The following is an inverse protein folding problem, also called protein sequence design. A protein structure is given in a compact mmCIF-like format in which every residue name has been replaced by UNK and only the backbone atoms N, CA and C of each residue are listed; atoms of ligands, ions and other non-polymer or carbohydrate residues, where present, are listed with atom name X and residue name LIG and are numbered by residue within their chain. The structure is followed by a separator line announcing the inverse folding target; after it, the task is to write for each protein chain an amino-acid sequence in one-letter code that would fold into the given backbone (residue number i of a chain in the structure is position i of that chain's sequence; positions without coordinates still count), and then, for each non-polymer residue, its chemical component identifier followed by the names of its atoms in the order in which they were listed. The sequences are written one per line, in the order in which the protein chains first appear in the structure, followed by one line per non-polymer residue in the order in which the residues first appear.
data_IF_514940596889
#
_entry.id   IF_514940596889
#
_cell.length_a   1.000
_cell.length_b   1.000
_cell.length_c   1.000
_cell.angle_alpha   90.00
_cell.angle_beta   90.00
_cell.angle_gamma   90.00
#
_symmetry.space_group_name_H-M   'P 1'
#
loop_
_entity.id
_entity.type
_entity.pdbx_description
1 polymer ?
#
# COMPACT_ATOMS: atom_id res chain seq x y z
N UNK A 1 25.21 -34.67 21.37
CA UNK A 1 25.62 -33.34 19.90
C UNK A 1 24.24 -32.23 20.17
N UNK A 2 24.23 -31.24 20.74
CA UNK A 2 23.60 -30.30 21.33
C UNK A 2 23.51 -29.14 20.27
N UNK A 3 21.81 -29.34 19.31
CA UNK A 3 21.81 -28.75 18.57
C UNK A 3 21.42 -27.29 19.19
N UNK A 4 22.19 -26.20 19.15
CA UNK A 4 21.72 -25.04 19.81
C UNK A 4 21.25 -24.59 19.18
N UNK A 5 19.56 -24.57 19.40
CA UNK A 5 18.68 -23.43 18.62
C UNK A 5 18.61 -21.91 18.82
N UNK A 6 19.40 -21.42 18.42
CA UNK A 6 19.59 -19.55 18.68
C UNK A 6 18.38 -19.18 18.37
N UNK A 7 17.78 -18.78 19.46
CA UNK A 7 16.85 -18.17 19.95
C UNK A 7 17.60 -16.43 19.55
N UNK A 8 16.93 -15.88 18.61
CA UNK A 8 17.57 -14.23 18.52
C UNK A 8 16.46 -13.79 19.73
N UNK A 9 17.08 -12.81 20.41
CA UNK A 9 16.62 -12.24 21.78
C UNK A 9 15.74 -11.38 21.05
N UNK A 10 14.65 -11.38 21.55
CA UNK A 10 13.42 -10.59 21.70
C UNK A 10 13.31 -9.04 21.31
N UNK A 11 14.11 -8.50 21.71
CA UNK A 11 14.98 -7.20 21.62
C UNK A 11 15.34 -6.93 20.28
N UNK A 12 15.71 -7.97 19.20
CA UNK A 12 16.56 -7.50 17.72
C UNK A 12 15.12 -7.91 16.96
N UNK A 13 14.22 -8.26 17.32
CA UNK A 13 13.49 -8.73 16.37
C UNK A 13 12.18 -7.07 16.68
N UNK A 14 12.52 -6.47 17.40
CA UNK A 14 11.66 -4.94 17.93
C UNK A 14 12.59 -4.05 16.81
N UNK A 15 13.70 -3.85 17.24
CA UNK A 15 14.63 -3.41 16.27
C UNK A 15 14.35 -3.24 14.71
N UNK A 16 14.02 -4.89 14.70
CA UNK A 16 14.48 -4.82 13.28
C UNK A 16 12.86 -4.79 12.67
N UNK A 17 11.64 -4.68 13.04
CA UNK A 17 10.73 -3.77 13.17
C UNK A 17 10.57 -2.62 12.93
N UNK A 18 11.08 -1.91 14.04
CA UNK A 18 11.38 -0.44 13.77
C UNK A 18 11.69 0.20 12.51
N UNK A 19 13.45 -0.10 12.60
CA UNK A 19 13.64 -0.13 11.22
C UNK A 19 13.19 -0.02 9.67
N UNK A 20 11.95 -0.99 9.62
CA UNK A 20 11.65 -1.63 8.44
C UNK A 20 10.48 -0.64 8.60
N UNK A 21 9.35 0.14 9.78
CA UNK A 21 8.75 0.69 9.98
C UNK A 21 9.18 2.08 9.74
N UNK A 22 10.08 2.73 10.09
CA UNK A 22 10.43 4.32 9.89
C UNK A 22 11.05 4.40 8.31
N UNK A 23 11.51 3.26 7.80
CA UNK A 23 11.32 3.45 5.96
C UNK A 23 10.01 3.28 5.51
N UNK A 24 8.85 3.16 5.66
CA UNK A 24 8.11 3.22 5.35
C UNK A 24 7.28 4.50 6.05
N UNK A 25 7.33 5.02 6.97
CA UNK A 25 6.67 6.16 7.29
C UNK A 25 7.77 7.32 6.58
N UNK A 26 8.72 7.01 5.95
CA UNK A 26 9.41 7.77 5.19
C UNK A 26 8.88 8.07 3.84
N UNK A 27 7.99 7.26 3.27
CA UNK A 27 7.63 7.35 1.90
C UNK A 27 5.83 6.59 2.20
N UNK A 28 4.76 7.64 3.09
CA UNK A 28 3.61 7.55 3.39
C UNK A 28 2.78 7.41 2.14
N UNK A 29 3.16 8.30 0.65
CA UNK A 29 2.39 8.18 -0.23
C UNK A 29 2.47 7.02 -1.10
N UNK A 30 3.75 6.55 -1.02
CA UNK A 30 3.83 5.27 -2.23
C UNK A 30 3.92 3.91 -1.43
N UNK A 31 3.58 3.30 -2.60
CA UNK A 31 3.71 1.85 -2.25
C UNK A 31 5.30 1.30 -2.63
N UNK A 32 5.67 0.29 -1.69
CA UNK A 32 7.41 0.03 -2.59
C UNK A 32 7.38 -1.61 -1.84
N UNK A 33 8.18 -1.82 -2.86
CA UNK A 33 8.42 -3.49 -2.91
C UNK A 33 9.31 -3.79 -2.04
N UNK A 34 9.94 -5.30 -2.00
CA UNK A 34 10.50 -5.93 -0.92
C UNK A 34 11.72 -5.08 -1.05
N UNK A 35 12.49 -4.96 -2.29
CA UNK A 35 13.72 -4.82 -2.98
C UNK A 35 14.06 -3.08 -2.63
N UNK A 36 13.01 -2.40 -2.50
CA UNK A 36 13.15 -0.38 -2.81
C UNK A 36 13.21 -0.77 -0.91
N UNK A 37 12.59 -0.72 -0.11
CA UNK A 37 12.84 -1.24 1.30
C UNK A 37 13.98 -1.70 1.98
N UNK A 38 14.57 -2.74 0.81
CA UNK A 38 15.82 -3.65 1.48
C UNK A 38 16.83 -2.59 1.16
N UNK A 39 16.74 -2.09 -0.19
CA UNK A 39 17.50 -1.23 -0.65
C UNK A 39 18.23 0.17 -0.11
N UNK A 40 16.88 0.65 0.84
CA UNK A 40 16.72 1.94 1.66
C UNK A 40 17.65 1.85 2.83
N UNK A 41 16.95 0.75 3.60
CA UNK A 41 17.78 0.24 4.71
C UNK A 41 19.46 -0.03 4.56
N UNK A 42 20.00 -0.73 3.49
CA UNK A 42 21.15 -0.93 3.26
C UNK A 42 22.16 0.54 2.83
N UNK A 43 21.22 1.77 2.39
CA UNK A 43 21.63 2.90 2.12
C UNK A 43 22.22 3.69 3.25
N UNK A 44 20.68 3.15 4.30
CA UNK A 44 21.01 3.67 5.68
C UNK A 44 22.14 2.80 6.72
N UNK A 45 23.19 1.92 6.03
CA UNK A 45 23.59 1.42 6.99
C UNK A 45 23.34 0.38 7.52
N UNK A 46 22.24 -0.22 7.70
CA UNK A 46 21.44 -1.66 8.72
C UNK A 46 22.43 -2.55 7.37
N UNK A 47 22.35 -3.70 8.69
CA UNK A 47 22.36 -5.07 8.39
C UNK A 47 21.61 -6.19 8.19
N UNK A 48 20.31 -5.55 8.54
CA UNK A 48 19.48 -6.15 7.99
C UNK A 48 19.18 -7.12 6.70
N UNK A 49 18.97 -8.51 6.59
CA UNK A 49 18.79 -9.28 5.25
C UNK A 49 17.61 -9.09 4.45
N UNK A 50 17.59 -9.02 3.37
CA UNK A 50 16.39 -8.79 2.56
C UNK A 50 15.19 -10.03 2.72
N UNK A 51 15.54 -11.24 3.24
CA UNK A 51 14.36 -12.49 3.69
C UNK A 51 13.57 -12.04 5.06
N UNK A 52 14.52 -11.03 5.97
CA UNK A 52 13.96 -10.95 7.25
C UNK A 52 13.36 -9.33 6.82
N UNK A 53 13.82 -8.32 5.91
CA UNK A 53 12.76 -7.48 5.78
C UNK A 53 11.73 -8.31 4.82
N UNK A 54 11.48 -9.16 4.24
CA UNK A 54 10.18 -9.82 3.38
C UNK A 54 9.15 -10.16 4.96
N UNK A 55 9.61 -11.17 5.93
CA UNK A 55 8.94 -11.64 6.73
C UNK A 55 8.45 -10.58 7.86
N UNK A 56 9.63 -9.59 8.13
CA UNK A 56 8.50 -8.35 8.63
C UNK A 56 7.82 -7.87 8.25
N UNK A 57 7.41 -7.34 6.90
CA UNK A 57 6.78 -6.52 6.10
C UNK A 57 5.48 -7.25 6.12
N UNK A 58 5.28 -8.43 5.78
CA UNK A 58 4.41 -10.06 5.72
C UNK A 58 3.77 -10.08 7.66
N UNK A 59 4.16 -10.21 8.11
CA UNK A 59 4.19 -9.74 9.54
C UNK A 59 2.97 -8.60 9.35
N UNK A 60 3.87 -7.36 9.21
CA UNK A 60 2.95 -6.12 9.48
C UNK A 60 1.96 -6.45 8.51
N UNK A 61 1.43 -6.72 7.50
CA UNK A 61 0.56 -6.62 6.64
C UNK A 61 -0.38 -7.41 7.11
N UNK A 62 -0.20 -8.70 7.87
CA UNK A 62 -1.22 -9.39 9.06
C UNK A 62 -2.00 -8.90 10.20
N UNK A 63 -0.76 -8.53 10.75
CA UNK A 63 -1.07 -7.10 11.90
C UNK A 63 -2.10 -5.82 11.15
N UNK A 64 -2.38 -6.06 10.01
CA UNK A 64 -2.92 -4.56 10.00
C UNK A 64 -2.34 -3.19 9.47
N UNK A 65 -1.29 -3.31 9.73
CA UNK A 65 -0.29 -1.96 10.15
C UNK A 65 0.15 -1.29 8.91
N UNK A 66 0.18 -2.45 7.87
CA UNK A 66 1.02 -1.97 6.68
C UNK A 66 -0.37 -2.78 5.31
N UNK A 67 -0.37 -2.23 4.57
CA UNK A 67 -1.37 -2.42 3.20
C UNK A 67 -0.51 -3.68 2.40
N UNK A 68 -0.54 -4.34 1.68
CA UNK A 68 -0.65 -5.44 0.92
C UNK A 68 -1.38 -5.35 -0.13
N UNK A 69 -0.83 -4.73 -1.59
CA UNK A 69 -0.91 -5.42 -2.56
C UNK A 69 -0.30 -6.18 -3.40
N UNK A 70 -0.76 -7.31 -3.82
CA UNK A 70 -0.45 -8.04 -4.73
C UNK A 70 -1.23 -8.04 -6.13
N UNK A 71 -0.04 -7.50 -7.52
CA UNK A 71 -0.38 -7.21 -8.63
C UNK A 71 -0.68 -8.16 -9.77
N UNK A 72 -0.30 -8.49 -10.69
CA UNK A 72 -0.62 -9.15 -11.98
C UNK A 72 0.18 -10.78 -11.14
N UNK A 73 -0.14 -11.82 -12.04
CA UNK A 73 0.89 -12.64 -12.10
C UNK A 73 2.27 -12.36 -12.05
N UNK A 74 3.45 -12.29 -11.43
CA UNK A 74 5.01 -12.25 -12.02
C UNK A 74 5.57 -10.69 -11.42
N UNK A 75 4.33 -10.31 -10.88
CA UNK A 75 4.74 -8.93 -10.20
C UNK A 75 4.99 -8.99 -8.62
N UNK A 76 5.98 -8.17 -7.94
CA UNK A 76 6.22 -8.30 -6.72
C UNK A 76 5.61 -7.53 -6.05
N UNK A 77 5.43 -8.10 -4.76
CA UNK A 77 3.62 -7.47 -3.98
C UNK A 77 4.54 -6.13 -3.30
N UNK A 78 3.34 -4.99 -2.91
CA UNK A 78 3.68 -3.83 -2.86
C UNK A 78 3.40 -3.61 -1.34
N UNK A 79 3.93 -2.74 -0.28
CA UNK A 79 3.56 -2.51 0.88
C UNK A 79 3.67 -1.17 0.71
N UNK A 80 2.80 -0.55 1.50
CA UNK A 80 2.65 0.81 1.98
C UNK A 80 2.33 0.61 3.87
N UNK A 81 2.80 1.80 4.59
CA UNK A 81 2.70 2.15 5.80
C UNK A 81 0.99 2.85 5.75
N UNK A 82 -0.40 2.24 6.87
CA UNK A 82 -1.54 2.74 7.05
C UNK A 82 -1.31 3.78 8.04
N UNK A 83 -1.89 4.65 7.83
CA UNK A 83 -2.16 5.31 9.21
C UNK A 83 -3.68 5.92 9.12
N UNK A 84 -3.93 6.52 10.47
CA UNK A 84 -5.47 6.50 10.55
C UNK A 84 -6.12 7.83 9.46
N UNK A 85 -5.61 8.49 8.97
CA UNK A 85 -5.79 9.04 7.76
C UNK A 85 -6.15 8.63 6.52
N UNK A 86 -5.91 7.41 6.17
CA UNK A 86 -6.22 6.56 5.47
C UNK A 86 -7.75 6.39 5.11
N UNK A 87 -8.55 6.82 3.96
CA UNK A 87 -9.82 6.32 3.91
C UNK A 87 -9.98 5.81 2.44
N UNK A 88 -9.26 5.45 1.92
CA UNK A 88 -9.35 4.28 0.97
C UNK A 88 -7.96 4.94 0.23
N UNK A 89 -7.53 4.08 -1.05
CA UNK A 89 -6.44 4.14 -1.83
C UNK A 89 -6.70 4.09 -3.61
N UNK A 90 -6.27 5.07 -4.44
CA UNK A 90 -5.82 4.99 -5.47
C UNK A 90 -4.16 3.86 -5.48
N UNK A 91 -4.40 2.42 -6.37
CA UNK A 91 -2.77 2.36 -7.00
C UNK A 91 -2.96 2.06 -8.79
N UNK A 92 -1.51 3.38 -8.62
CA UNK A 92 -1.21 3.03 -10.38
C UNK A 92 -0.31 2.11 -10.75
N UNK A 93 -0.96 0.95 -11.36
CA UNK A 93 -0.23 -0.25 -11.45
C UNK A 93 1.25 -0.02 -12.67
N UNK A 94 1.32 1.14 -13.36
CA UNK A 94 2.26 1.29 -13.94
C UNK A 94 3.24 1.98 -13.23
N UNK A 95 2.73 3.07 -12.80
CA UNK A 95 3.73 3.70 -11.96
C UNK A 95 4.30 3.47 -10.47
N UNK A 96 3.16 2.71 -10.29
CA UNK A 96 3.66 2.51 -8.13
C UNK A 96 2.76 3.65 -7.56
N UNK A 97 2.51 5.04 -8.11
CA UNK A 97 1.55 6.35 -7.38
C UNK A 97 0.35 5.72 -6.73
N UNK A 98 0.25 6.27 -5.50
CA UNK A 98 -0.55 6.27 -4.64
C UNK A 98 -1.21 7.28 -4.27
N UNK A 99 -2.49 7.44 -4.53
CA UNK A 99 -3.68 8.67 -4.48
C UNK A 99 -4.41 8.40 -3.58
N UNK A 100 -5.31 9.14 -2.68
CA UNK A 100 -5.77 9.35 -1.42
C UNK A 100 -7.55 9.37 -2.50
N UNK A 101 -8.38 8.11 -1.70
CA UNK A 101 -9.18 7.93 -2.57
C UNK A 101 -10.62 8.96 -1.13
N UNK A 102 -10.72 10.44 -1.62
CA UNK A 102 -10.99 11.44 -0.55
C UNK A 102 -12.14 11.60 -1.28
N UNK A 103 -13.38 10.83 -0.95
CA UNK A 103 -14.59 11.26 -1.81
C UNK A 103 -15.68 10.15 -1.13
N UNK A 104 -16.78 10.82 -0.64
CA UNK A 104 -18.07 10.64 -0.02
C UNK A 104 -18.38 9.47 -0.65
N UNK A 105 -18.31 8.93 -2.08
CA UNK A 105 -18.70 8.08 -2.56
C UNK A 105 -18.23 6.77 -1.94
N UNK A 106 -16.65 5.98 -1.73
CA UNK A 106 -16.41 5.36 -0.97
C UNK A 106 -17.38 4.30 0.57
N UNK A 107 -18.07 6.04 1.56
CA UNK A 107 -18.58 5.67 2.05
C UNK A 107 -20.08 5.24 2.24
N UNK A 108 -20.10 5.94 0.83
CA UNK A 108 -21.69 4.92 0.56
C UNK A 108 -21.56 4.07 0.04
N UNK A 109 -20.87 3.39 -0.75
CA UNK A 109 -20.68 2.50 -0.88
C UNK A 109 -20.69 1.72 0.17
N UNK A 110 -19.51 1.83 0.95
CA UNK A 110 -18.94 0.91 2.45
C UNK A 110 -20.48 0.73 2.67
N UNK A 111 -21.31 1.78 3.15
CA UNK A 111 -23.05 1.80 3.79
C UNK A 111 -23.57 0.40 2.81
N UNK A 112 -23.91 0.63 1.57
CA UNK A 112 -24.57 0.10 0.44
C UNK A 112 -24.29 -1.75 0.90
N UNK A 113 -22.95 -1.74 0.99
CA UNK A 113 -21.99 -3.04 1.06
C UNK A 113 -23.23 -3.68 2.03
N UNK A 114 -22.89 -2.54 3.91
CA UNK A 114 -23.06 -2.98 5.03
C UNK A 114 -24.53 -3.64 4.72
N UNK A 115 -25.66 -2.76 4.62
CA UNK A 115 -27.02 -2.97 4.39
C UNK A 115 -27.22 -4.27 3.72
N UNK A 116 -27.03 -4.33 1.96
CA UNK A 116 -27.32 -5.22 1.22
C UNK A 116 -26.87 -6.39 1.14
N UNK A 117 -25.62 -6.52 2.02
CA UNK A 117 -24.71 -8.09 1.52
C UNK A 117 -24.13 -8.14 2.71
N UNK A 118 -24.63 -7.56 4.00
CA UNK A 118 -24.05 -7.52 5.31
C UNK A 118 -22.58 -7.75 6.03
N UNK A 119 -21.87 -6.82 5.14
CA UNK A 119 -20.63 -7.29 4.59
C UNK A 119 -19.80 -5.38 5.18
N UNK A 120 -18.69 -5.54 6.38
CA UNK A 120 -18.33 -4.40 6.53
C UNK A 120 -17.10 -4.16 5.76
N UNK A 121 -17.05 -2.94 4.75
CA UNK A 121 -15.70 -2.35 4.40
C UNK A 121 -14.81 -2.22 4.90
N UNK A 122 -13.64 -2.72 5.34
CA UNK A 122 -12.24 -1.77 5.96
C UNK A 122 -12.31 -0.47 4.96
N UNK A 123 -12.25 0.60 5.09
CA UNK A 123 -11.73 1.83 4.04
C UNK A 123 -10.77 1.89 4.28
N UNK A 124 -10.10 1.70 5.00
CA UNK A 124 -8.44 1.92 5.45
C UNK A 124 -7.68 1.07 4.58
N UNK A 125 -8.07 -0.35 4.23
CA UNK A 125 -7.33 -0.72 3.80
C UNK A 125 -8.31 -1.38 1.89
N UNK A 126 -9.14 -0.51 2.10
CA UNK A 126 -9.35 -0.29 0.39
C UNK A 126 -8.50 0.15 -0.41
N UNK A 127 -8.01 -0.59 -1.55
CA UNK A 127 -7.05 -0.18 -2.35
C UNK A 127 -7.60 -0.50 -3.98
N UNK A 128 -7.96 0.74 -4.52
CA UNK A 128 -8.47 0.52 -6.41
C UNK A 128 -7.23 0.65 -7.01
N UNK A 129 -7.26 -0.26 -7.71
CA UNK A 129 -6.33 -0.60 -8.71
C UNK A 129 -6.66 0.11 -10.43
N UNK A 130 -5.86 0.66 -10.86
CA UNK A 130 -5.86 1.08 -12.34
C UNK A 130 -4.60 1.74 -12.97
N UNK A 131 -4.77 2.65 -13.43
CA UNK A 131 -3.62 3.43 -14.40
C UNK A 131 -3.88 4.96 -14.58
N UNK A 132 -3.10 5.84 -13.65
CA UNK A 132 -3.06 7.34 -13.46
C UNK A 132 -3.20 7.78 -14.67
N UNK A 133 -3.85 9.07 -14.88
CA UNK A 133 -3.80 9.92 -15.69
C UNK A 133 -2.67 10.44 -16.32
N UNK A 134 -1.76 10.68 -15.64
CA UNK A 134 -0.15 10.92 -16.52
C UNK A 134 0.14 9.43 -17.07
N UNK A 135 -0.25 8.27 -16.73
CA UNK A 135 0.29 6.90 -17.37
C UNK A 135 -0.89 6.97 -18.43
N UNK A 136 -1.63 7.12 -18.64
CA UNK A 136 -2.58 6.94 -19.76
C UNK A 136 -2.37 7.90 -21.01
N UNK A 137 -2.28 8.99 -20.43
CA UNK A 137 -1.55 10.18 -21.72
C UNK A 137 0.16 9.87 -22.22
N UNK A 138 1.08 9.03 -21.42
CA UNK A 138 2.06 8.26 -21.80
C UNK A 138 1.73 7.72 -23.07
N UNK A 139 1.03 6.58 -22.80
CA UNK A 139 0.81 5.02 -23.09
C UNK A 139 -0.11 5.57 -24.45
N UNK A 140 -0.52 6.69 -24.79
CA UNK A 140 -1.58 7.26 -26.20
C UNK A 140 -3.06 6.65 -25.96
N UNK A 141 -3.16 6.51 -24.66
CA UNK A 141 -4.44 5.22 -24.67
C UNK A 141 -6.10 6.27 -23.92
N UNK A 142 -5.37 7.66 -24.62
CA UNK A 142 -6.33 8.53 -24.43
C UNK A 142 -7.17 8.40 -26.03
N UNK A 143 -7.84 7.44 -26.34
CA UNK A 143 -8.84 7.56 -27.37
C UNK A 143 -10.08 8.10 -26.24
N UNK A 144 -10.57 9.56 -27.02
CA UNK A 144 -11.97 10.36 -26.70
C UNK A 144 -12.91 9.06 -26.63
N UNK A 145 -13.09 8.57 -25.83
CA UNK A 145 -14.29 7.50 -26.32
C UNK A 145 -15.25 6.89 -24.99
N UNK A 146 -14.07 6.94 -23.73
CA UNK A 146 -15.00 6.04 -23.05
C UNK A 146 -14.22 6.88 -21.32
N UNK A 147 -13.96 7.53 -21.30
CA UNK A 147 -14.34 8.61 -20.00
C UNK A 147 -15.70 8.81 -19.77
N UNK A 148 -16.56 7.96 -19.13
CA UNK A 148 -17.63 8.23 -18.47
C UNK A 148 -17.92 9.70 -18.22
N UNK A 149 -18.75 10.45 -18.83
CA UNK A 149 -19.40 11.83 -18.38
C UNK A 149 -19.25 12.21 -17.14
N UNK A 150 -19.32 11.43 -16.28
CA UNK A 150 -19.57 11.09 -14.84
C UNK A 150 -18.27 11.96 -13.92
N UNK A 151 -16.94 12.01 -14.61
CA UNK A 151 -16.34 12.89 -13.55
C UNK A 151 -16.19 14.55 -14.16
N UNK A 152 -16.98 15.03 -15.04
CA UNK A 152 -17.12 16.55 -15.23
C UNK A 152 -17.28 16.99 -13.50
N UNK A 153 -18.39 16.19 -12.61
CA UNK A 153 -19.17 17.28 -11.35
C UNK A 153 -18.27 16.82 -10.17
N UNK A 154 -16.99 16.62 -10.07
CA UNK A 154 -15.73 16.55 -9.27
C UNK A 154 -15.62 17.84 -8.43
N UNK A 155 -16.53 18.62 -8.36
CA UNK A 155 -15.51 20.06 -8.13
C UNK A 155 -14.76 19.57 -6.23
N UNK A 156 -13.80 19.87 -6.20
CA UNK A 156 -13.60 19.77 -5.12
C UNK A 156 -13.97 21.31 -3.94
N UNK A 157 -14.49 20.40 -2.84
CA UNK A 157 -15.01 21.53 -1.66
C UNK A 157 -14.35 22.38 -1.42
N UNK A 158 -13.76 24.00 -1.85
CA UNK A 158 -12.82 24.70 -1.74
C UNK A 158 -13.10 25.05 -0.10
N UNK A 159 -11.56 25.65 0.18
CA UNK A 159 -10.97 25.97 1.57
C UNK A 159 -11.63 26.80 2.17
#
# INVERSE_FOLDING_TARGET
MDQQATTRPRAYKTEQRKLVMDTLDGNLERYQTVDEVFATLRAAGSSIGRTTVYRTLERLAGEGTVSKVVGAPGTSALYKRLTDADQGQLLCLQCGRVLPLDCSMLSSFAEHVCEHHGFAVDQRRTVICGVCEDCRRSNGEISEGNVNEHCADCEAPGL
#
